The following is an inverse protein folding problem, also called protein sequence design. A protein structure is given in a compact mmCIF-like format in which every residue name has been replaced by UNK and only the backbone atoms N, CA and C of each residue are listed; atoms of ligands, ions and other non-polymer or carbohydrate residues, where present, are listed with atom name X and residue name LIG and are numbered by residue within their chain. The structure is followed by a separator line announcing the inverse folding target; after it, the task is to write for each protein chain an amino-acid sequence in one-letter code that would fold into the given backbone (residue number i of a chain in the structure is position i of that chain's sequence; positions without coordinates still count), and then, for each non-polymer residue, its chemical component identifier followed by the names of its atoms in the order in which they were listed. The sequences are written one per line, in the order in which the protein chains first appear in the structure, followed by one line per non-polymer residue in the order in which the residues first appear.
data_IF_602480037856
#
_entry.id   IF_602480037856
#
_cell.length_a   1.000
_cell.length_b   1.000
_cell.length_c   1.000
_cell.angle_alpha   90.00
_cell.angle_beta   90.00
_cell.angle_gamma   90.00
#
_symmetry.space_group_name_H-M   'P 1'
#
loop_
_entity.id
_entity.type
_entity.pdbx_description
1 polymer ?
#
# COMPACT_ATOMS: atom_id res chain seq x y z
N UNK A 1 67.82 75.12 -50.11
CA UNK A 1 66.86 74.29 -50.57
C UNK A 1 66.31 72.60 -49.76
N UNK A 2 67.11 72.30 -48.81
CA UNK A 2 66.96 70.86 -47.75
C UNK A 2 66.91 71.42 -46.83
N UNK A 3 67.13 72.50 -46.58
CA UNK A 3 66.66 72.74 -44.94
C UNK A 3 65.12 73.40 -44.94
N UNK A 4 64.71 74.43 -46.14
CA UNK A 4 62.96 74.65 -46.27
C UNK A 4 62.39 73.10 -46.62
N UNK A 5 62.60 72.20 -46.86
CA UNK A 5 62.32 70.52 -47.47
C UNK A 5 62.17 69.89 -45.68
N UNK A 6 63.28 70.01 -44.81
CA UNK A 6 63.70 69.65 -43.90
C UNK A 6 62.41 70.20 -42.74
N UNK A 7 62.19 71.52 -42.74
CA UNK A 7 61.27 72.31 -41.99
C UNK A 7 59.67 71.58 -42.04
N UNK A 8 59.66 71.90 -43.19
CA UNK A 8 58.25 71.07 -43.90
C UNK A 8 57.70 69.83 -43.81
N UNK A 9 58.91 68.93 -43.67
CA UNK A 9 58.35 67.89 -43.05
C UNK A 9 58.48 67.35 -41.68
N UNK A 10 59.23 68.33 -40.87
CA UNK A 10 59.04 68.70 -39.36
C UNK A 10 57.88 69.04 -38.93
N UNK A 11 57.22 70.38 -40.00
CA UNK A 11 56.36 70.79 -39.45
C UNK A 11 54.89 69.58 -39.74
N UNK A 12 54.79 68.99 -40.58
CA UNK A 12 53.87 67.92 -41.27
C UNK A 12 54.16 66.55 -40.21
N UNK A 13 55.11 66.21 -39.49
CA UNK A 13 55.60 65.12 -38.17
C UNK A 13 54.81 65.69 -36.86
N UNK A 14 54.47 67.18 -37.25
CA UNK A 14 54.35 67.44 -35.60
C UNK A 14 52.36 67.36 -35.91
N UNK A 15 52.17 68.17 -37.22
CA UNK A 15 50.64 67.82 -37.30
C UNK A 15 50.20 66.08 -37.17
N UNK A 16 51.04 65.30 -37.64
CA UNK A 16 50.22 63.93 -37.73
C UNK A 16 50.47 63.49 -36.73
N UNK A 17 51.25 63.81 -35.40
CA UNK A 17 51.70 62.97 -33.96
C UNK A 17 50.45 63.73 -33.26
N UNK A 18 50.47 65.15 -33.37
CA UNK A 18 49.19 65.86 -32.84
C UNK A 18 47.47 64.98 -33.47
N UNK A 19 47.71 64.84 -34.45
CA UNK A 19 46.48 63.71 -34.93
C UNK A 19 46.06 62.49 -34.65
N UNK A 20 47.48 61.93 -34.49
CA UNK A 20 47.52 60.38 -33.49
C UNK A 20 47.40 60.54 -32.19
N UNK A 21 47.67 61.58 -31.37
CA UNK A 21 47.41 61.53 -30.20
C UNK A 21 45.57 61.82 -30.00
N UNK A 22 45.28 62.90 -30.53
CA UNK A 22 43.94 62.75 -30.73
C UNK A 22 43.03 61.65 -31.13
N UNK A 23 43.40 60.36 -31.99
CA UNK A 23 42.96 59.09 -32.69
C UNK A 23 42.72 58.67 -31.26
N UNK A 24 44.10 58.60 -30.90
CA UNK A 24 44.68 57.08 -29.96
C UNK A 24 43.44 57.51 -28.83
N UNK A 25 43.50 58.87 -28.18
CA UNK A 25 42.15 59.55 -27.09
C UNK A 25 41.26 58.94 -27.32
N UNK A 26 40.61 59.37 -28.34
CA UNK A 26 39.39 58.87 -28.79
C UNK A 26 38.90 57.11 -29.50
N UNK A 27 39.66 56.80 -29.51
CA UNK A 27 40.02 55.15 -29.81
C UNK A 27 39.67 54.64 -28.09
N UNK A 28 40.84 55.26 -26.99
CA UNK A 28 40.60 54.90 -25.53
C UNK A 28 39.29 55.12 -25.37
N UNK A 29 38.41 56.21 -25.19
CA UNK A 29 37.63 56.39 -25.20
C UNK A 29 36.25 55.53 -25.53
N UNK A 30 36.41 55.34 -26.58
CA UNK A 30 35.29 54.79 -27.42
C UNK A 30 35.58 53.21 -27.07
N UNK A 31 36.88 52.49 -27.01
CA UNK A 31 36.93 51.25 -26.06
C UNK A 31 36.51 51.53 -24.47
N UNK A 32 36.60 52.12 -23.97
CA UNK A 32 36.26 52.22 -22.55
C UNK A 32 34.62 51.89 -22.56
N UNK A 33 33.66 52.82 -23.47
CA UNK A 33 32.51 52.47 -23.55
C UNK A 33 32.10 51.36 -24.26
N UNK A 34 32.54 50.51 -24.76
CA UNK A 34 32.61 49.17 -25.37
C UNK A 34 32.54 48.35 -24.61
N UNK A 35 33.49 48.57 -23.58
CA UNK A 35 33.43 47.46 -22.48
C UNK A 35 32.87 47.54 -21.50
N UNK A 36 32.32 48.76 -21.02
CA UNK A 36 31.33 49.00 -20.02
C UNK A 36 29.94 48.80 -20.21
N UNK A 37 29.31 48.96 -21.95
CA UNK A 37 28.53 48.22 -22.34
C UNK A 37 28.14 46.53 -22.15
N UNK A 38 29.63 46.17 -22.48
CA UNK A 38 29.72 44.75 -22.43
C UNK A 38 29.46 43.92 -21.23
N UNK A 39 30.38 45.01 -20.44
CA UNK A 39 29.71 44.55 -18.75
C UNK A 39 28.21 44.64 -18.42
N UNK A 40 27.62 45.63 -18.73
CA UNK A 40 26.25 46.01 -18.12
C UNK A 40 25.68 44.48 -19.18
N UNK A 41 25.33 44.61 -20.35
CA UNK A 41 24.57 43.61 -20.79
C UNK A 41 24.92 42.23 -20.47
N UNK A 42 26.33 41.70 -19.90
CA UNK A 42 26.35 40.51 -19.11
C UNK A 42 25.71 40.30 -18.39
N UNK A 43 25.69 41.45 -16.84
CA UNK A 43 25.35 41.79 -16.03
C UNK A 43 23.64 41.58 -15.82
N UNK A 44 23.15 42.29 -16.78
CA UNK A 44 21.72 42.30 -17.30
C UNK A 44 21.16 40.88 -17.71
N UNK A 45 22.31 40.32 -18.74
CA UNK A 45 22.09 38.71 -18.95
C UNK A 45 21.97 37.57 -17.71
N UNK A 46 23.14 37.65 -17.40
CA UNK A 46 23.20 36.72 -15.69
C UNK A 46 21.84 36.82 -14.87
N UNK A 47 21.42 38.56 -14.50
CA UNK A 47 20.07 38.80 -13.65
C UNK A 47 19.38 37.96 -14.26
N UNK A 48 18.61 38.46 -15.79
CA UNK A 48 17.76 37.72 -16.53
C UNK A 48 17.52 36.32 -16.57
N UNK A 49 18.63 35.87 -16.67
CA UNK A 49 19.15 34.19 -16.39
C UNK A 49 18.47 33.71 -15.27
N UNK A 50 18.84 34.43 -14.65
CA UNK A 50 18.33 33.67 -13.19
C UNK A 50 17.18 33.91 -12.19
N UNK A 51 16.39 35.26 -12.98
CA UNK A 51 15.07 35.18 -12.82
C UNK A 51 14.19 34.26 -13.67
N UNK A 52 14.63 33.75 -14.79
CA UNK A 52 14.15 32.83 -15.59
C UNK A 52 14.03 31.35 -14.72
N UNK A 53 15.34 30.97 -13.91
CA UNK A 53 15.19 29.88 -13.36
C UNK A 53 14.53 30.10 -12.43
N UNK A 54 14.51 30.62 -11.41
CA UNK A 54 13.38 31.39 -10.29
C UNK A 54 11.71 30.96 -10.57
N UNK A 55 11.56 31.97 -12.09
CA UNK A 55 10.15 31.75 -12.57
C UNK A 55 10.01 29.82 -12.67
N UNK A 56 10.42 29.24 -13.28
CA UNK A 56 10.70 27.70 -13.98
C UNK A 56 10.39 27.12 -12.56
N UNK A 57 11.39 27.19 -11.80
CA UNK A 57 11.38 26.47 -10.31
C UNK A 57 10.01 26.77 -9.26
N UNK A 58 9.41 27.94 -9.57
CA UNK A 58 8.02 28.55 -9.26
C UNK A 58 6.80 27.88 -9.97
N UNK A 59 6.67 27.93 -11.22
CA UNK A 59 6.31 27.09 -12.02
C UNK A 59 5.89 25.80 -11.88
N UNK A 60 7.40 25.15 -12.21
CA UNK A 60 7.15 23.60 -11.57
C UNK A 60 6.26 23.46 -10.04
N UNK A 61 7.14 24.18 -9.25
CA UNK A 61 6.19 24.10 -7.84
C UNK A 61 4.48 23.92 -8.13
N UNK A 62 4.38 24.93 -8.72
CA UNK A 62 2.84 25.50 -8.68
C UNK A 62 2.45 23.87 -9.53
N UNK A 63 2.87 23.86 -10.55
CA UNK A 63 2.48 22.37 -11.36
C UNK A 63 2.21 21.15 -10.53
N UNK A 64 3.62 21.16 -9.52
CA UNK A 64 3.09 19.99 -8.41
C UNK A 64 2.42 19.94 -7.73
N UNK A 65 1.18 21.05 -7.07
CA UNK A 65 0.48 21.63 -6.02
C UNK A 65 -1.19 21.70 -6.74
N UNK A 66 -0.55 21.58 -7.64
CA UNK A 66 -1.92 21.91 -8.99
C UNK A 66 -2.48 20.45 -8.74
N UNK A 67 -1.66 19.19 -9.49
CA UNK A 67 -1.96 18.21 -9.54
C UNK A 67 -1.66 17.27 -8.25
N UNK A 68 -1.56 17.64 -6.95
CA UNK A 68 -2.13 17.03 -5.46
C UNK A 68 -3.16 17.68 -5.43
N UNK A 69 -3.78 19.01 -5.54
CA UNK A 69 -5.16 19.30 -5.33
C UNK A 69 -5.89 18.61 -6.27
N UNK A 70 -5.58 18.32 -7.71
CA UNK A 70 -6.41 17.63 -8.61
C UNK A 70 -7.03 16.23 -7.81
N UNK A 71 -5.95 15.72 -7.49
CA UNK A 71 -5.91 14.17 -6.91
C UNK A 71 -7.02 14.28 -5.68
N UNK A 72 -7.00 15.20 -4.79
CA UNK A 72 -8.02 15.41 -3.53
C UNK A 72 -8.79 15.70 -4.28
N UNK A 73 -9.29 16.41 -4.99
CA UNK A 73 -10.44 17.23 -5.19
C UNK A 73 -11.43 16.08 -6.04
N UNK A 74 -10.58 15.01 -7.07
CA UNK A 74 -11.04 13.64 -7.46
C UNK A 74 -11.43 12.45 -6.33
N UNK A 75 -10.65 12.58 -5.14
CA UNK A 75 -10.72 11.78 -4.09
C UNK A 75 -12.27 11.99 -3.50
N UNK A 76 -12.30 13.69 -3.15
CA UNK A 76 -13.47 14.37 -2.29
C UNK A 76 -14.79 13.81 -3.10
N UNK A 77 -14.72 13.91 -4.46
CA UNK A 77 -15.69 13.65 -5.43
C UNK A 77 -16.32 12.35 -4.84
N UNK A 78 -15.35 11.39 -5.32
CA UNK A 78 -15.95 9.95 -5.09
C UNK A 78 -16.34 9.78 -3.46
N UNK A 79 -15.82 10.30 -2.89
CA UNK A 79 -16.58 10.04 -1.06
C UNK A 79 -17.62 10.40 -1.36
N UNK A 80 -17.61 11.48 -2.03
CA UNK A 80 -19.20 11.86 -1.97
C UNK A 80 -20.28 11.39 -2.43
N UNK A 81 -19.82 11.26 -3.79
CA UNK A 81 -20.65 9.86 -4.73
C UNK A 81 -20.62 8.67 -3.86
N UNK A 82 -19.97 8.39 -2.79
CA UNK A 82 -20.12 6.90 -2.20
C UNK A 82 -21.15 7.53 -0.93
N UNK A 83 -21.06 8.43 -0.33
CA UNK A 83 -21.90 8.35 0.98
C UNK A 83 -23.29 8.80 0.24
N UNK A 84 -23.30 9.42 -1.11
CA UNK A 84 -24.74 9.84 -1.31
C UNK A 84 -25.28 8.71 -1.80
N UNK A 85 -24.56 7.67 -2.28
CA UNK A 85 -25.11 6.19 -2.85
C UNK A 85 -25.40 5.34 -1.77
N UNK A 86 -24.73 5.60 -0.59
CA UNK A 86 -25.01 4.68 0.57
C UNK A 86 -26.55 5.42 1.57
N UNK A 87 -26.62 6.73 1.50
CA UNK A 87 -27.65 7.33 1.94
C UNK A 87 -29.09 6.87 1.31
N UNK A 88 -28.50 6.98 -0.08
CA UNK A 88 -30.17 6.64 -1.07
C UNK A 88 -30.52 5.09 -0.86
N UNK A 89 -29.50 4.58 -0.62
CA UNK A 89 -29.59 2.97 -0.31
C UNK A 89 -30.15 2.84 1.06
N UNK A 90 -29.93 3.82 2.22
CA UNK A 90 -29.86 3.40 3.59
C UNK A 90 -31.61 4.07 3.48
N UNK A 91 -32.36 5.00 2.77
CA UNK A 91 -33.23 5.50 2.51
C UNK A 91 -34.70 4.21 1.95
N UNK A 92 -34.06 3.54 1.16
CA UNK A 92 -34.48 2.98 0.43
C UNK A 92 -34.96 1.77 1.37
N UNK A 93 -34.26 1.16 1.70
CA UNK A 93 -33.92 0.18 3.14
C UNK A 93 -34.77 0.85 3.98
N UNK A 94 -34.83 1.55 4.98
CA UNK A 94 -35.44 2.19 5.64
C UNK A 94 -37.32 2.20 5.59
N UNK A 95 -37.02 2.81 4.15
CA UNK A 95 -38.54 2.88 3.69
C UNK A 95 -39.50 1.39 3.46
N UNK A 96 -38.81 0.57 3.19
CA UNK A 96 -38.99 -1.02 3.25
C UNK A 96 -39.66 -1.42 4.10
N UNK A 97 -38.49 -1.28 5.75
CA UNK A 97 -38.62 -1.63 6.98
C UNK A 97 -40.37 -1.24 7.29
N UNK A 98 -40.12 0.07 6.91
CA UNK A 98 -41.45 0.72 7.18
C UNK A 98 -42.76 0.19 6.99
N UNK A 99 -42.14 0.39 5.82
CA UNK A 99 -43.77 -0.91 5.14
C UNK A 99 -43.90 -2.29 5.39
N UNK A 100 -42.67 -2.58 6.00
CA UNK A 100 -43.05 -4.32 6.13
C UNK A 100 -42.69 -5.22 4.85
N UNK A 101 -41.87 -4.29 4.02
CA UNK A 101 -41.69 -4.88 3.16
C UNK A 101 -40.19 -5.91 3.01
N UNK A 102 -39.98 -6.88 2.35
CA UNK A 102 -38.86 -7.86 2.40
C UNK A 102 -37.35 -6.69 1.50
N UNK A 103 -36.39 -7.03 2.47
CA UNK A 103 -35.03 -6.30 2.22
C UNK A 103 -35.03 -6.72 0.79
N UNK A 104 -33.95 -6.00 0.04
CA UNK A 104 -33.36 -6.12 -1.19
C UNK A 104 -32.23 -7.71 -0.75
N UNK A 105 -32.28 -8.54 -1.97
CA UNK A 105 -31.83 -9.81 -1.66
C UNK A 105 -30.21 -10.05 -1.22
N UNK A 106 -29.71 -8.69 -1.58
CA UNK A 106 -28.12 -8.94 -1.40
C UNK A 106 -27.90 -8.47 -0.39
N UNK A 107 -28.66 -7.55 0.64
CA UNK A 107 -28.91 -7.06 1.83
C UNK A 107 -29.12 -8.47 2.65
N UNK A 108 -30.05 -8.97 2.31
CA UNK A 108 -30.50 -10.17 3.31
C UNK A 108 -29.42 -11.13 2.86
N UNK A 109 -28.90 -11.38 2.12
CA UNK A 109 -27.39 -12.33 1.79
C UNK A 109 -26.53 -11.74 2.76
N UNK A 110 -25.84 -10.62 2.88
CA UNK A 110 -25.27 -9.86 3.61
C UNK A 110 -25.26 -10.14 5.11
N UNK A 111 -26.41 -10.26 5.36
CA UNK A 111 -26.96 -9.63 6.92
C UNK A 111 -26.99 -11.63 7.21
N UNK A 112 -27.22 -12.45 5.92
CA UNK A 112 -27.26 -13.89 7.05
C UNK A 112 -25.88 -14.19 6.99
N UNK A 113 -25.08 -14.01 6.33
CA UNK A 113 -23.70 -14.14 6.24
C UNK A 113 -23.04 -13.35 7.91
N UNK A 114 -23.43 -12.12 8.06
CA UNK A 114 -23.09 -11.57 9.33
C UNK A 114 -23.19 -12.15 10.24
N UNK A 115 -24.75 -12.74 10.76
CA UNK A 115 -24.95 -13.19 11.69
C UNK A 115 -24.70 -14.71 11.96
N UNK A 116 -24.70 -15.65 11.08
CA UNK A 116 -23.32 -17.17 10.87
C UNK A 116 -21.97 -16.76 10.95
N UNK A 117 -21.68 -16.18 10.99
CA UNK A 117 -19.99 -15.37 10.92
C UNK A 117 -20.37 -14.72 12.88
N UNK A 118 -21.19 -14.11 13.17
CA UNK A 118 -21.26 -14.13 14.88
C UNK A 118 -21.45 -15.17 16.09
N UNK A 119 -22.32 -15.90 15.21
CA UNK A 119 -22.69 -17.47 15.74
C UNK A 119 -20.86 -18.09 16.34
N UNK A 120 -20.73 -18.37 14.47
CA UNK A 120 -19.01 -19.09 14.77
C UNK A 120 -17.96 -18.50 15.71
N UNK A 121 -17.93 -17.11 15.62
CA UNK A 121 -17.09 -16.17 16.57
C UNK A 121 -17.84 -16.48 18.17
N UNK A 122 -18.57 -16.71 18.07
CA UNK A 122 -19.50 -17.00 19.56
C UNK A 122 -19.18 -18.51 19.99
N UNK A 123 -19.33 -19.21 19.02
CA UNK A 123 -18.96 -20.87 19.44
C UNK A 123 -17.72 -21.19 19.73
N UNK A 124 -16.87 -20.44 19.03
CA UNK A 124 -15.21 -20.19 18.60
C UNK A 124 -14.85 -19.83 20.35
N UNK A 125 -15.13 -18.82 20.56
CA UNK A 125 -14.96 -17.86 22.34
C UNK A 125 -15.41 -19.17 23.42
N UNK A 126 -16.20 -19.40 23.14
CA UNK A 126 -16.96 -20.14 24.31
C UNK A 126 -16.52 -21.72 23.75
N UNK A 127 -15.74 -22.16 23.24
CA UNK A 127 -14.92 -23.49 22.95
C UNK A 127 -13.14 -23.24 23.74
N UNK A 128 -13.09 -21.88 23.68
CA UNK A 128 -12.07 -21.01 23.79
C UNK A 128 -12.04 -21.12 25.64
N UNK A 129 -12.68 -20.44 25.67
CA UNK A 129 -13.31 -20.45 27.55
C UNK A 129 -13.17 -21.45 28.02
N UNK A 130 -14.18 -22.48 27.20
CA UNK A 130 -14.70 -24.36 28.28
C UNK A 130 -13.31 -24.60 28.55
N UNK A 131 -11.72 -24.05 26.61
CA UNK A 131 -10.57 -25.28 27.18
C UNK A 131 -9.62 -24.67 27.94
N UNK A 132 -9.77 -23.51 28.41
CA UNK A 132 -9.30 -22.84 29.25
C UNK A 132 -9.64 -22.74 30.65
N UNK A 133 -10.99 -22.79 31.21
CA UNK A 133 -11.37 -23.85 32.25
C UNK A 133 -10.73 -25.05 32.46
N UNK A 134 -11.00 -26.47 31.29
CA UNK A 134 -10.42 -27.16 31.39
C UNK A 134 -9.09 -27.29 31.92
N UNK A 135 -8.32 -26.66 31.05
CA UNK A 135 -7.19 -26.30 31.36
C UNK A 135 -6.57 -25.74 32.88
N UNK A 136 -7.45 -24.96 33.40
CA UNK A 136 -7.02 -24.30 34.92
C UNK A 136 -7.69 -25.09 35.94
N UNK A 137 -8.84 -26.08 35.81
CA UNK A 137 -8.92 -27.38 36.52
C UNK A 137 -8.13 -28.24 36.44
N UNK A 138 -7.01 -28.84 35.13
CA UNK A 138 -5.99 -29.86 35.55
C UNK A 138 -5.08 -29.00 36.58
N UNK A 139 -4.97 -30.12 37.52
CA UNK A 139 -4.26 -29.99 38.70
C UNK A 139 -2.82 -30.01 38.42
N UNK A 140 -1.58 -29.65 39.03
CA UNK A 140 -0.36 -29.70 38.89
C UNK A 140 0.20 -30.87 38.57
N UNK A 141 0.98 -31.21 37.74
CA UNK A 141 0.88 -33.29 36.97
C UNK A 141 0.36 -33.64 36.43
N UNK A 142 -0.88 -33.12 35.98
CA UNK A 142 -1.49 -33.30 34.59
C UNK A 142 -1.15 -33.15 33.36
N UNK A 143 -0.48 -34.55 32.53
CA UNK A 143 -0.19 -33.80 30.85
C UNK A 143 -1.08 -33.75 30.42
N UNK A 144 -1.47 -32.70 29.72
CA UNK A 144 -2.45 -32.06 28.41
C UNK A 144 -1.89 -32.77 27.33
N UNK A 145 -3.54 -33.89 27.36
CA UNK A 145 -3.82 -34.64 26.52
C UNK A 145 -4.85 -34.29 25.19
N UNK A 146 -4.70 -34.43 24.24
CA UNK A 146 -6.07 -34.34 23.58
C UNK A 146 -7.04 -35.91 23.03
N UNK A 147 -6.69 -36.81 23.80
CA UNK A 147 -6.78 -38.18 23.55
C UNK A 147 -7.70 -38.33 24.62
N UNK A 148 -8.99 -38.95 24.96
CA UNK A 148 -10.38 -38.93 25.32
C UNK A 148 -9.64 -40.53 26.32
N UNK A 149 -9.60 -39.90 27.56
CA UNK A 149 -9.66 -40.84 28.92
C UNK A 149 -9.78 -42.02 28.38
N UNK A 150 -9.09 -43.54 28.33
CA UNK A 150 -9.73 -44.48 28.27
C UNK A 150 -10.41 -45.01 29.39
N UNK A 151 -11.45 -45.45 29.54
CA UNK A 151 -12.36 -45.93 30.53
C UNK A 151 -11.19 -46.72 31.51
N UNK A 152 -10.92 -46.73 32.68
CA UNK A 152 -9.96 -47.61 33.63
C UNK A 152 -10.56 -48.58 33.75
N UNK A 153 -10.57 -49.54 32.68
CA UNK A 153 -10.89 -50.76 32.90
C UNK A 153 -9.96 -52.21 33.05
N UNK A 154 -8.95 -51.63 32.70
CA UNK A 154 -7.75 -52.16 31.81
C UNK A 154 -6.89 -51.99 33.96
N UNK A 155 -7.55 -51.07 34.96
CA UNK A 155 -6.46 -51.74 35.98
C UNK A 155 -6.92 -52.86 36.94
N UNK A 156 -5.69 -53.08 36.85
CA UNK A 156 -5.59 -54.79 37.37
C UNK A 156 -6.33 -54.89 38.97
N UNK A 157 -6.84 -54.97 39.07
CA UNK A 157 -7.96 -54.97 40.79
C UNK A 157 -8.84 -53.85 41.44
N UNK A 158 -9.74 -53.34 40.14
CA UNK A 158 -11.37 -52.97 39.94
C UNK A 158 -12.24 -53.81 39.71
N UNK A 159 -12.82 -54.34 40.69
CA UNK A 159 -13.77 -55.15 40.61
C UNK A 159 -14.16 -55.87 39.40
N UNK A 160 -13.41 -57.32 39.10
CA UNK A 160 -13.55 -58.25 38.16
C UNK A 160 -15.01 -59.37 39.21
N UNK A 161 -15.38 -59.08 39.97
CA UNK A 161 -16.41 -59.68 40.62
C UNK A 161 -18.25 -59.48 40.48
N UNK A 162 -18.23 -58.19 39.75
CA UNK A 162 -19.77 -57.92 39.09
C UNK A 162 -20.74 -58.46 37.79
N UNK A 163 -21.19 -59.91 37.71
CA UNK A 163 -21.58 -60.25 36.66
C UNK A 163 -22.38 -59.34 35.99
N UNK A 164 -22.19 -57.98 35.54
CA UNK A 164 -22.73 -56.80 35.06
C UNK A 164 -22.18 -56.85 33.43
N UNK A 165 -22.96 -57.20 32.22
CA UNK A 165 -22.30 -56.85 31.44
C UNK A 165 -21.84 -55.53 30.85
N UNK A 166 -20.68 -55.57 30.28
CA UNK A 166 -19.55 -54.31 30.47
C UNK A 166 -20.13 -53.54 28.78
N UNK A 167 -20.93 -52.66 29.16
CA UNK A 167 -21.35 -51.79 27.85
C UNK A 167 -20.11 -51.25 27.18
N UNK A 168 -20.16 -51.79 26.24
CA UNK A 168 -18.91 -51.42 25.09
C UNK A 168 -18.72 -50.09 24.25
N UNK A 169 -19.24 -48.80 25.26
CA UNK A 169 -18.87 -47.64 24.71
C UNK A 169 -19.64 -48.02 23.15
N UNK A 170 -19.26 -46.30 22.27
CA UNK A 170 -18.92 -46.07 21.13
C UNK A 170 -18.57 -46.69 19.92
N UNK A 171 -17.69 -47.88 20.24
CA UNK A 171 -16.58 -49.13 20.15
C UNK A 171 -17.82 -50.73 19.84
N UNK A 172 -18.75 -50.81 19.97
CA UNK A 172 -19.37 -52.00 20.23
C UNK A 172 -18.49 -52.92 19.24
N UNK A 173 -18.43 -53.79 19.53
CA UNK A 173 -18.76 -55.47 18.07
C UNK A 173 -19.47 -54.64 17.19
N UNK A 174 -19.46 -54.41 16.57
CA UNK A 174 -20.90 -54.07 14.89
C UNK A 174 -19.81 -55.92 14.56
N UNK A 175 -21.45 -56.33 13.43
CA UNK A 175 -21.48 -57.06 13.19
C UNK A 175 -21.44 -57.00 11.68
N UNK A 176 -20.26 -57.21 10.89
CA UNK A 176 -19.93 -56.82 9.54
C UNK A 176 -21.27 -56.95 8.51
N UNK A 177 -21.30 -56.10 8.21
CA UNK A 177 -22.97 -55.84 6.94
C UNK A 177 -22.55 -56.71 5.69
N UNK A 178 -23.47 -57.06 5.73
CA UNK A 178 -23.35 -57.89 4.32
C UNK A 178 -22.71 -57.63 3.25
N UNK A 179 -22.00 -57.97 2.46
CA UNK A 179 -21.22 -57.17 1.25
C UNK A 179 -22.21 -56.73 0.40
N UNK A 180 -22.46 -55.34 -0.05
CA UNK A 180 -23.59 -54.39 -0.89
C UNK A 180 -23.02 -54.73 -2.26
N UNK A 181 -23.81 -54.58 -3.07
CA UNK A 181 -23.87 -54.52 -4.41
C UNK A 181 -22.36 -53.75 -5.00
N UNK A 182 -22.24 -52.22 -4.37
CA UNK A 182 -21.45 -51.53 -4.91
C UNK A 182 -19.78 -52.24 -4.43
N UNK A 183 -19.79 -53.27 -3.50
CA UNK A 183 -18.26 -53.55 -3.17
C UNK A 183 -17.76 -54.46 -4.38
N UNK A 184 -18.57 -54.51 -5.72
CA UNK A 184 -17.66 -54.95 -7.02
C UNK A 184 -16.79 -54.08 -7.39
N UNK A 185 -17.02 -52.66 -6.90
CA UNK A 185 -16.22 -52.05 -7.66
C UNK A 185 -14.97 -51.60 -6.71
N UNK A 186 -15.00 -51.88 -5.81
CA UNK A 186 -13.59 -51.89 -4.76
C UNK A 186 -12.75 -53.21 -4.75
N UNK A 187 -11.52 -52.27 -5.61
CA UNK A 187 -10.19 -53.17 -5.89
C UNK A 187 -9.39 -53.18 -4.90
N UNK A 188 -8.68 -54.42 -4.16
CA UNK A 188 -8.09 -54.25 -2.96
C UNK A 188 -6.47 -53.92 -3.56
N UNK A 189 -6.55 -53.02 -2.80
CA UNK A 189 -4.79 -52.28 -3.73
C UNK A 189 -3.67 -53.03 -3.67
N UNK A 190 -3.23 -53.27 -4.72
CA UNK A 190 -2.15 -54.08 -4.65
C UNK A 190 -0.74 -53.49 -3.79
N UNK A 191 -0.73 -54.38 -2.80
CA UNK A 191 0.73 -54.09 -1.52
C UNK A 191 2.03 -53.82 -2.42
N UNK A 192 3.26 -53.21 -2.86
CA UNK A 192 4.09 -52.81 -3.34
C UNK A 192 5.13 -53.38 -2.41
N UNK A 193 5.80 -54.65 -2.84
CA UNK A 193 7.25 -54.74 -1.64
C UNK A 193 8.07 -53.40 -1.15
N UNK A 194 7.83 -53.42 -0.02
CA UNK A 194 8.68 -52.43 1.03
C UNK A 194 9.98 -52.80 0.74
N UNK A 195 11.23 -52.14 0.04
CA UNK A 195 12.30 -52.65 0.06
C UNK A 195 13.20 -51.82 1.11
N UNK A 196 13.50 -52.98 1.71
CA UNK A 196 14.31 -52.62 3.09
C UNK A 196 15.55 -52.24 2.94
#
# INVERSE_FOLDING_TARGET
QLELELLRKEEKLLETDFVLEQVCRLTERARGHARDGERDTLLLAKTTSELQKKIKDKTRKMMALVAELSMKQALAIKLQQEVRDREQFLVTVSSRVDQGLPLPQDTEREWLKVLRNEEMQKAAAEARARGAAEAAAAGPGCVRTAAEQRPNAYVPGAERDLPLPRPYGALAPFKPSAPGSNMRHIRKPVVKPIEI
#
